data_IF_174733077411
#
_entry.id   IF_174733077411
#
_cell.length_a   1.000
_cell.length_b   1.000
_cell.length_c   1.000
_cell.angle_alpha   90.00
_cell.angle_beta   90.00
_cell.angle_gamma   90.00
#
_symmetry.space_group_name_H-M   'P 1'
#
loop_
_entity.id
_entity.type
_entity.pdbx_description
1 polymer ?
#
# COMPACT_ATOMS: atom_id res chain seq x y z
N UNK A 1 -22.13 -20.00 -0.36
CA UNK A 1 -20.86 -19.79 -0.07
C UNK A 1 -20.14 -18.50 -0.43
N UNK A 2 -19.89 -17.51 0.69
CA UNK A 2 -19.77 -16.27 0.14
C UNK A 2 -18.55 -16.02 1.10
N UNK A 3 -17.39 -15.30 0.47
CA UNK A 3 -16.43 -14.64 1.25
C UNK A 3 -15.90 -16.01 2.28
N UNK A 4 -14.96 -16.51 1.43
CA UNK A 4 -14.65 -17.95 2.34
C UNK A 4 -13.46 -18.23 1.52
N UNK A 5 -12.22 -18.56 1.85
CA UNK A 5 -10.79 -19.40 1.64
C UNK A 5 -11.25 -20.80 1.88
N UNK A 6 -10.60 -21.42 0.90
CA UNK A 6 -11.32 -23.13 1.26
C UNK A 6 -9.98 -23.77 0.17
N UNK A 7 -9.05 -24.27 1.36
CA UNK A 7 -7.58 -24.59 1.33
C UNK A 7 -7.46 -25.77 1.85
N UNK A 8 -6.44 -26.63 1.25
CA UNK A 8 -6.15 -27.69 1.54
C UNK A 8 -7.14 -29.00 1.79
N UNK A 9 -8.34 -28.82 1.05
CA UNK A 9 -9.26 -29.47 0.94
C UNK A 9 -9.22 -31.30 0.17
N UNK A 10 -9.43 -32.14 0.31
CA UNK A 10 -9.17 -33.12 -0.54
C UNK A 10 -10.29 -34.05 -0.83
N UNK A 11 -10.68 -34.54 -1.65
CA UNK A 11 -12.41 -34.92 -2.55
C UNK A 11 -11.51 -36.30 -3.52
N UNK A 12 -12.90 -36.70 -4.19
CA UNK A 12 -13.04 -37.78 -5.23
C UNK A 12 -12.59 -36.87 -6.40
N UNK A 13 -13.96 -35.53 -5.91
CA UNK A 13 -14.43 -34.53 -6.78
C UNK A 13 -14.60 -33.10 -6.61
N UNK A 14 -14.12 -32.57 -7.22
CA UNK A 14 -14.35 -31.09 -6.87
C UNK A 14 -13.64 -30.63 -5.30
N UNK A 15 -12.40 -30.83 -5.19
CA UNK A 15 -11.22 -30.99 -4.50
C UNK A 15 -11.69 -29.85 -3.15
N UNK A 16 -11.98 -29.00 -3.09
CA UNK A 16 -12.63 -27.50 -2.58
C UNK A 16 -14.49 -28.05 -2.25
N UNK A 17 -14.91 -27.90 -3.81
CA UNK A 17 -16.39 -27.58 -4.30
C UNK A 17 -16.83 -28.63 -4.96
N UNK A 18 -18.09 -29.57 -4.69
CA UNK A 18 -18.99 -30.54 -5.40
C UNK A 18 -19.94 -29.60 -5.33
N UNK A 19 -20.39 -29.17 -6.49
CA UNK A 19 -22.02 -28.76 -7.02
C UNK A 19 -22.85 -30.06 -7.81
N UNK A 20 -23.47 -30.73 -7.29
CA UNK A 20 -24.43 -31.87 -7.58
C UNK A 20 -25.95 -31.56 -7.80
N UNK A 21 -26.52 -30.54 -6.85
CA UNK A 21 -27.73 -30.14 -6.99
C UNK A 21 -28.16 -28.74 -6.69
N UNK A 22 -27.46 -27.63 -7.15
CA UNK A 22 -27.25 -26.50 -6.55
C UNK A 22 -26.38 -26.02 -5.97
N UNK A 23 -26.15 -25.01 -6.33
CA UNK A 23 -25.03 -23.87 -5.15
C UNK A 23 -24.52 -22.61 -5.87
N UNK A 24 -24.18 -21.78 -4.74
CA UNK A 24 -24.11 -20.49 -5.13
C UNK A 24 -22.76 -19.91 -4.09
N UNK A 25 -21.86 -19.74 -5.40
CA UNK A 25 -20.34 -19.38 -5.33
C UNK A 25 -20.09 -17.78 -5.04
N UNK A 26 -19.66 -17.03 -4.18
CA UNK A 26 -19.28 -15.85 -4.55
C UNK A 26 -18.03 -15.22 -3.42
N UNK A 27 -17.00 -15.00 -4.18
CA UNK A 27 -15.89 -13.85 -3.05
C UNK A 27 -15.62 -14.84 -2.61
N UNK A 28 -14.79 -15.68 -3.19
CA UNK A 28 -14.28 -17.46 -2.83
C UNK A 28 -12.63 -17.01 -3.04
N UNK A 29 -11.94 -17.20 -2.11
CA UNK A 29 -10.58 -18.04 -2.83
C UNK A 29 -10.41 -20.04 -2.03
N UNK A 30 -10.32 -20.07 -3.53
CA UNK A 30 -10.13 -21.26 -3.73
C UNK A 30 -8.68 -22.14 -4.27
N UNK A 31 -7.98 -22.45 -3.37
CA UNK A 31 -6.49 -22.44 -3.28
C UNK A 31 -5.98 -24.15 -2.81
N UNK A 32 -5.22 -24.75 -3.55
CA UNK A 32 -4.47 -25.66 -3.06
C UNK A 32 -5.18 -26.87 -2.53
N UNK A 33 -5.92 -27.14 -3.20
CA UNK A 33 -7.08 -28.11 -3.07
C UNK A 33 -6.74 -29.50 -4.14
N UNK A 34 -7.49 -30.89 -3.38
CA UNK A 34 -7.13 -31.85 -4.41
C UNK A 34 -8.04 -32.80 -4.59
N UNK A 35 -8.59 -33.09 -6.10
CA UNK A 35 -8.66 -33.91 -6.30
C UNK A 35 -8.68 -35.39 -6.69
N UNK A 36 -8.91 -36.73 -6.28
CA UNK A 36 -8.45 -38.07 -6.71
C UNK A 36 -9.14 -38.42 -8.57
N UNK A 37 -9.71 -37.59 -9.42
CA UNK A 37 -10.58 -37.60 -10.41
C UNK A 37 -10.46 -36.04 -11.35
N UNK A 38 -11.30 -35.21 -10.91
CA UNK A 38 -12.23 -34.33 -11.44
C UNK A 38 -12.36 -32.93 -11.09
N UNK A 39 -12.01 -31.90 -11.21
CA UNK A 39 -12.33 -30.55 -10.71
C UNK A 39 -11.34 -30.34 -9.40
N UNK A 40 -9.71 -30.39 -9.49
CA UNK A 40 -9.45 -29.86 -8.13
C UNK A 40 -9.81 -28.34 -7.28
N UNK A 41 -10.28 -27.80 -7.96
CA UNK A 41 -10.85 -26.69 -6.92
C UNK A 41 -12.20 -27.06 -6.80
N UNK A 42 -12.93 -26.43 -8.38
CA UNK A 42 -14.34 -27.00 -8.15
C UNK A 42 -14.93 -27.80 -8.87
N UNK A 43 -15.98 -28.59 -8.85
CA UNK A 43 -16.41 -29.72 -9.68
C UNK A 43 -18.12 -29.14 -9.81
N UNK A 44 -18.98 -29.06 -10.77
CA UNK A 44 -20.13 -28.86 -10.99
C UNK A 44 -20.75 -29.47 -12.24
N UNK A 45 -22.33 -29.86 -12.40
CA UNK A 45 -22.79 -30.57 -12.68
C UNK A 45 -24.13 -29.49 -13.23
N UNK A 46 -23.75 -28.40 -14.04
CA UNK A 46 -24.78 -27.09 -14.23
C UNK A 46 -25.33 -26.84 -12.92
N UNK A 47 -24.94 -26.58 -11.44
CA UNK A 47 -25.48 -26.74 -10.93
C UNK A 47 -24.89 -25.57 -9.91
N UNK A 48 -23.81 -25.17 -9.75
CA UNK A 48 -23.09 -23.97 -9.30
C UNK A 48 -23.54 -22.81 -10.08
N UNK A 49 -23.90 -21.36 -9.38
CA UNK A 49 -23.71 -20.29 -10.09
C UNK A 49 -22.43 -19.34 -8.76
N UNK A 50 -21.53 -19.00 -9.89
CA UNK A 50 -20.46 -18.69 -9.68
C UNK A 50 -19.90 -16.87 -9.82
N UNK A 51 -19.56 -16.23 -9.15
CA UNK A 51 -19.22 -15.14 -9.45
C UNK A 51 -17.84 -14.52 -8.63
N UNK A 52 -16.98 -13.77 -9.45
CA UNK A 52 -16.10 -13.01 -8.39
C UNK A 52 -14.88 -13.88 -7.70
N UNK A 53 -15.27 -14.99 -8.00
CA UNK A 53 -14.00 -16.18 -7.02
C UNK A 53 -12.49 -16.35 -7.61
N UNK A 54 -11.60 -16.47 -7.16
CA UNK A 54 -10.02 -17.13 -7.31
C UNK A 54 -10.24 -18.79 -7.04
N UNK A 55 -9.91 -19.26 -8.69
CA UNK A 55 -9.72 -20.80 -8.30
C UNK A 55 -8.56 -20.75 -9.10
N UNK A 56 -7.58 -21.40 -8.48
CA UNK A 56 -5.89 -21.54 -8.78
C UNK A 56 -5.63 -22.52 -7.82
N UNK A 57 -4.05 -23.24 -8.61
CA UNK A 57 -3.40 -23.64 -8.04
C UNK A 57 -3.89 -24.90 -7.14
N UNK A 58 -5.19 -25.99 -7.64
CA UNK A 58 -5.72 -26.74 -7.19
C UNK A 58 -4.89 -27.72 -8.13
N UNK A 59 -5.09 -28.69 -7.44
CA UNK A 59 -4.83 -30.19 -8.21
C UNK A 59 -5.80 -31.38 -8.64
N UNK A 60 -6.02 -31.72 -9.74
CA UNK A 60 -6.51 -33.10 -10.30
C UNK A 60 -6.34 -33.53 -11.21
N UNK A 61 -6.26 -34.63 -11.91
CA UNK A 61 -6.14 -35.94 -12.98
C UNK A 61 -6.77 -34.91 -14.20
N UNK A 62 -7.85 -34.44 -13.94
CA UNK A 62 -8.89 -33.52 -14.78
C UNK A 62 -8.74 -32.80 -14.58
N UNK A 63 -9.23 -31.43 -14.88
CA UNK A 63 -10.26 -30.43 -14.91
C UNK A 63 -9.00 -29.69 -13.70
N UNK A 64 -7.87 -29.36 -13.32
CA UNK A 64 -7.40 -29.09 -12.14
C UNK A 64 -8.12 -28.08 -11.23
N UNK A 65 -8.58 -26.98 -11.78
CA UNK A 65 -9.02 -25.81 -10.98
C UNK A 65 -10.39 -26.02 -11.22
N UNK A 66 -11.16 -25.97 -12.48
CA UNK A 66 -12.00 -26.14 -12.51
C UNK A 66 -12.50 -27.10 -13.11
N UNK A 67 -13.88 -27.89 -13.27
CA UNK A 67 -13.85 -28.97 -14.22
C UNK A 67 -15.71 -29.40 -14.24
N UNK A 68 -16.37 -29.50 -15.16
CA UNK A 68 -17.90 -29.66 -16.16
C UNK A 68 -18.23 -28.35 -16.11
N UNK A 69 -19.59 -28.64 -16.59
CA UNK A 69 -20.64 -27.66 -16.83
C UNK A 69 -21.02 -26.35 -15.38
N UNK A 70 -21.07 -25.22 -15.90
CA UNK A 70 -21.96 -24.29 -14.74
C UNK A 70 -23.15 -24.20 -15.02
N UNK A 71 -24.10 -23.59 -13.96
CA UNK A 71 -25.37 -22.73 -14.57
C UNK A 71 -24.71 -21.17 -14.66
N UNK A 72 -23.63 -20.94 -14.45
CA UNK A 72 -23.00 -19.48 -14.61
C UNK A 72 -22.14 -19.51 -13.84
N UNK A 73 -21.08 -18.85 -15.08
CA UNK A 73 -19.66 -18.84 -14.22
C UNK A 73 -18.96 -17.70 -14.97
N UNK A 74 -19.28 -16.42 -13.80
CA UNK A 74 -18.97 -15.25 -14.26
C UNK A 74 -17.50 -14.27 -13.10
N UNK A 75 -16.89 -13.87 -13.93
CA UNK A 75 -15.89 -13.03 -13.50
C UNK A 75 -15.02 -13.20 -12.52
N UNK A 76 -14.36 -14.90 -12.99
CA UNK A 76 -13.73 -15.54 -11.82
C UNK A 76 -12.39 -15.48 -12.87
N UNK A 77 -11.14 -15.43 -11.52
CA UNK A 77 -9.91 -15.65 -11.45
C UNK A 77 -9.57 -17.50 -11.69
N UNK A 78 -9.50 -17.57 -13.36
CA UNK A 78 -9.09 -19.21 -13.14
C UNK A 78 -8.44 -19.70 -14.24
N UNK A 79 -8.49 -20.92 -14.49
CA UNK A 79 -7.41 -22.18 -15.52
C UNK A 79 -7.82 -22.96 -15.58
N UNK A 80 -8.53 -23.91 -16.57
CA UNK A 80 -8.49 -23.30 -18.43
C UNK A 80 -9.25 -21.85 -17.83
N UNK A 81 -9.37 -21.36 -19.31
CA UNK A 81 -10.53 -20.36 -19.33
C UNK A 81 -11.91 -20.88 -19.54
N UNK A 82 -13.03 -20.11 -19.26
CA UNK A 82 -14.46 -20.73 -19.56
C UNK A 82 -15.05 -20.08 -20.04
N UNK A 83 -14.39 -18.78 -20.56
CA UNK A 83 -15.53 -18.31 -21.48
C UNK A 83 -16.13 -16.96 -20.53
N UNK A 84 -16.96 -15.79 -21.21
CA UNK A 84 -18.14 -15.18 -20.64
C UNK A 84 -17.03 -13.88 -19.87
N UNK A 85 -16.59 -13.59 -18.54
CA UNK A 85 -16.06 -12.10 -17.90
C UNK A 85 -14.92 -12.75 -17.13
N UNK A 86 -14.54 -14.16 -17.65
CA UNK A 86 -13.55 -14.79 -16.83
C UNK A 86 -12.39 -14.31 -16.91
N UNK A 87 -11.25 -14.69 -16.42
CA UNK A 87 -9.63 -14.17 -16.76
C UNK A 87 -8.59 -15.30 -16.23
N UNK A 88 -7.86 -15.71 -16.86
CA UNK A 88 -6.73 -16.41 -16.82
C UNK A 88 -5.66 -16.08 -16.11
N UNK A 89 -4.73 -14.73 -15.95
CA UNK A 89 -3.79 -14.81 -15.29
C UNK A 89 -3.81 -14.96 -13.84
N UNK A 90 -2.89 -15.85 -13.50
CA UNK A 90 -2.82 -16.40 -12.15
C UNK A 90 -3.39 -15.10 -10.82
N UNK A 91 -3.85 -15.73 -10.30
CA UNK A 91 -3.52 -14.76 -8.77
C UNK A 91 -2.13 -14.31 -8.15
N UNK A 92 -2.01 -13.27 -8.26
CA UNK A 92 -1.17 -12.78 -7.41
C UNK A 92 -1.07 -13.01 -5.69
N UNK A 93 -0.67 -13.45 -5.15
CA UNK A 93 -0.91 -13.31 -3.67
C UNK A 93 -0.28 -12.70 -2.51
N UNK A 94 0.00 -12.27 -1.77
CA UNK A 94 0.99 -11.63 -0.63
C UNK A 94 1.76 -12.84 -0.83
N UNK A 95 1.68 -13.83 0.44
CA UNK A 95 2.44 -15.21 0.54
C UNK A 95 1.78 -16.16 0.18
N UNK A 96 1.26 -16.82 -0.81
CA UNK A 96 0.82 -17.79 -0.89
C UNK A 96 1.53 -19.37 -0.02
N UNK A 97 2.97 -19.27 0.27
CA UNK A 97 3.42 -20.41 1.10
C UNK A 97 3.23 -20.43 2.29
N UNK A 98 2.99 -18.93 2.86
CA UNK A 98 2.68 -18.84 4.11
C UNK A 98 1.07 -18.41 4.52
N UNK A 99 0.35 -18.97 3.38
CA UNK A 99 -1.22 -19.31 3.31
C UNK A 99 -1.50 -17.69 3.39
N UNK A 100 -1.07 -16.34 3.11
CA UNK A 100 -1.54 -15.52 3.06
C UNK A 100 -2.11 -15.46 2.33
N UNK A 101 -3.39 -14.87 1.61
CA UNK A 101 -4.05 -15.21 0.43
C UNK A 101 -4.72 -13.61 0.21
N UNK A 102 -4.86 -12.93 0.86
CA UNK A 102 -4.90 -11.26 0.72
C UNK A 102 -3.74 -10.94 -0.73
N UNK A 103 -4.46 -10.12 -1.95
CA UNK A 103 -4.05 -9.88 -3.21
C UNK A 103 -2.69 -9.04 -3.08
N UNK A 104 -1.34 -9.59 -3.86
CA UNK A 104 -0.31 -8.85 -3.55
C UNK A 104 -0.87 -7.34 -4.79
N UNK A 105 -0.12 -6.47 -4.82
CA UNK A 105 0.11 -5.24 -5.52
C UNK A 105 0.05 -5.85 -7.23
N UNK A 106 -0.62 -5.68 -7.79
CA UNK A 106 -0.48 -5.31 -9.30
C UNK A 106 -1.12 -6.77 -9.83
N UNK A 107 -1.72 -7.50 -8.32
CA UNK A 107 -2.46 -8.78 -8.73
C UNK A 107 -3.94 -8.85 -9.77
N UNK A 108 -3.63 -9.26 -11.16
CA UNK A 108 -5.15 -9.25 -12.21
C UNK A 108 -6.25 -9.01 -11.22
N UNK A 109 -6.69 -9.98 -10.07
CA UNK A 109 -8.10 -9.35 -9.36
C UNK A 109 -8.47 -8.42 -8.89
N UNK A 110 -7.50 -7.51 -8.52
CA UNK A 110 -7.59 -5.96 -8.10
C UNK A 110 -8.29 -5.49 -9.15
N UNK A 111 -9.88 -5.22 -8.37
CA UNK A 111 -10.33 -4.00 -9.48
C UNK A 111 -11.16 -4.75 -10.47
N UNK A 112 -11.25 -6.34 -10.58
CA UNK A 112 -11.71 -7.03 -11.19
C UNK A 112 -12.97 -7.64 -11.73
N UNK A 113 -13.68 -7.88 -10.43
CA UNK A 113 -15.06 -7.87 -10.36
C UNK A 113 -16.11 -7.00 -10.35
N UNK A 114 -17.01 -7.74 -10.40
CA UNK A 114 -18.25 -7.14 -11.03
C UNK A 114 -19.44 -6.93 -9.34
N UNK A 115 -20.10 -5.99 -9.49
CA UNK A 115 -21.13 -6.03 -8.53
C UNK A 115 -22.56 -6.83 -8.50
N UNK A 116 -21.73 -7.97 -8.25
CA UNK A 116 -22.83 -9.16 -8.12
C UNK A 116 -21.93 -10.09 -7.12
N UNK A 117 -22.55 -11.20 -6.36
CA UNK A 117 -23.56 -9.97 -5.46
C UNK A 117 -23.13 -9.10 -4.93
N UNK A 118 -23.91 -8.76 -4.07
CA UNK A 118 -23.33 -7.32 -2.90
C UNK A 118 -23.08 -8.40 -2.05
N UNK A 119 -21.92 -7.57 -1.44
CA UNK A 119 -21.61 -8.24 0.04
C UNK A 119 -20.76 -6.98 0.67
N UNK A 120 -20.91 -6.70 1.78
CA UNK A 120 -20.97 -5.40 1.97
C UNK A 120 -19.41 -5.39 2.77
N UNK A 121 -18.94 -6.71 3.21
CA UNK A 121 -17.32 -6.54 3.67
C UNK A 121 -16.26 -7.70 2.73
N UNK A 122 -15.45 -7.83 3.22
CA UNK A 122 -14.36 -9.66 2.57
C UNK A 122 -14.19 -10.19 4.10
N UNK A 123 -13.38 -10.69 3.59
CA UNK A 123 -13.36 -11.92 5.03
C UNK A 123 -12.76 -11.58 6.15
N UNK A 124 -12.12 -10.02 5.69
CA UNK A 124 -10.98 -9.64 7.11
C UNK A 124 -11.96 -8.69 7.32
N UNK A 125 -12.98 -8.47 7.43
CA UNK A 125 -14.33 -7.47 7.47
C UNK A 125 -14.07 -5.99 6.91
N UNK A 126 -13.03 -6.12 5.54
CA UNK A 126 -12.80 -4.43 5.05
C UNK A 126 -14.38 -4.63 4.53
N UNK A 127 -14.42 -3.10 3.78
CA UNK A 127 -15.74 -2.92 3.26
C UNK A 127 -15.36 -3.25 1.91
N UNK A 128 -16.43 -3.27 1.25
CA UNK A 128 -16.43 -3.23 -0.25
C UNK A 128 -17.74 -2.61 -1.32
N UNK A 129 -17.03 -2.27 -2.17
CA UNK A 129 -15.78 -2.46 -2.99
C UNK A 129 -15.01 -1.41 -2.59
N UNK A 130 -13.76 -1.92 -2.22
CA UNK A 130 -11.97 -0.51 -2.43
C UNK A 130 -12.05 0.01 -3.68
N UNK A 131 -11.27 1.24 -4.06
CA UNK A 131 -10.66 1.04 -5.36
C UNK A 131 -9.27 0.31 -4.82
N UNK A 132 -9.07 -0.49 -5.85
CA UNK A 132 -7.59 -1.01 -5.92
C UNK A 132 -6.67 0.09 -6.41
N UNK A 133 -6.76 0.59 -7.29
CA UNK A 133 -5.92 1.58 -8.19
C UNK A 133 -6.69 3.51 -7.83
N UNK A 134 -5.84 3.90 -7.37
CA UNK A 134 -6.23 5.50 -6.42
C UNK A 134 -6.30 6.89 -7.91
N UNK A 135 -7.85 7.29 -8.09
CA UNK A 135 -8.31 7.65 -8.76
C UNK A 135 -8.86 7.12 -9.85
N UNK A 136 -9.57 5.80 -9.41
CA UNK A 136 -10.08 4.89 -10.30
C UNK A 136 -11.58 4.63 -9.30
N UNK A 137 -12.91 4.15 -10.32
CA UNK A 137 -14.19 4.03 -9.69
C UNK A 137 -13.81 2.88 -8.98
N UNK A 138 -14.45 2.63 -7.30
CA UNK A 138 -14.23 1.66 -6.46
C UNK A 138 -14.41 0.74 -7.14
N UNK A 139 -14.14 -0.79 -7.38
CA UNK A 139 -14.54 -2.22 -7.87
C UNK A 139 -14.44 -2.91 -7.01
N UNK A 140 -14.94 -3.84 -7.15
CA UNK A 140 -14.89 -4.81 -6.10
C UNK A 140 -13.82 -6.28 -6.47
N UNK A 141 -12.62 -6.50 -5.45
CA UNK A 141 -11.90 -7.33 -5.93
C UNK A 141 -12.34 -9.06 -6.24
N UNK A 142 -11.54 -9.74 -7.33
CA UNK A 142 -12.22 -11.35 -7.39
C UNK A 142 -11.32 -11.57 -6.23
N UNK A 143 -12.43 -12.76 -5.51
CA UNK A 143 -11.40 -13.64 -4.36
C UNK A 143 -12.16 -13.24 -3.18
N UNK A 144 -11.71 -13.87 -2.06
CA UNK A 144 -12.42 -13.48 -0.36
C UNK A 144 -11.86 -12.41 0.00
N UNK A 145 -10.89 -11.78 -0.42
CA UNK A 145 -10.69 -10.40 0.09
C UNK A 145 -10.09 -9.43 -0.80
N UNK A 146 -10.60 -8.23 -0.21
CA UNK A 146 -10.37 -6.73 -0.91
C UNK A 146 -9.07 -6.11 -0.58
N UNK A 147 -8.51 -6.03 -1.66
CA UNK A 147 -7.09 -5.31 -1.50
C UNK A 147 -6.73 -3.82 -0.90
N UNK A 148 -6.16 -4.11 0.35
CA UNK A 148 -5.62 -2.53 1.06
C UNK A 148 -4.58 -2.76 0.39
N UNK A 149 -4.22 -1.19 0.34
CA UNK A 149 -3.08 -0.65 -0.22
C UNK A 149 -2.47 -0.72 1.14
N UNK A 150 -0.67 -1.07 1.11
CA UNK A 150 -0.14 -1.02 2.63
C UNK A 150 -0.08 0.40 3.11
N UNK A 151 -0.47 0.85 4.22
CA UNK A 151 -0.65 2.10 4.41
C UNK A 151 0.58 3.10 4.10
N UNK A 152 0.61 4.39 4.10
CA UNK A 152 1.79 4.94 3.64
C UNK A 152 2.63 3.98 2.15
N UNK A 153 2.88 4.87 1.03
CA UNK A 153 4.22 4.23 0.17
C UNK A 153 5.35 4.02 0.96
N UNK A 154 5.89 2.69 0.26
CA UNK A 154 7.42 2.73 0.95
C UNK A 154 8.33 3.86 0.73
N UNK A 155 9.16 4.34 1.89
CA UNK A 155 9.81 5.41 1.43
C UNK A 155 10.76 5.34 0.34
N UNK A 156 10.35 6.21 -0.80
CA UNK A 156 10.94 6.24 -2.10
C UNK A 156 10.31 5.45 -3.24
N UNK A 157 8.93 4.62 -3.26
CA UNK A 157 8.33 4.14 -3.99
C UNK A 157 7.76 4.95 -4.73
N UNK A 158 8.80 5.11 -6.28
CA UNK A 158 7.92 6.53 -6.84
C UNK A 158 7.35 5.42 -7.99
N UNK A 159 7.13 4.56 -8.30
CA UNK A 159 6.93 4.10 -9.55
C UNK A 159 5.62 3.19 -9.01
N UNK A 160 5.15 2.97 -7.75
CA UNK A 160 4.52 2.54 -7.07
C UNK A 160 4.68 0.19 -7.43
N UNK A 161 5.22 -0.05 -7.73
CA UNK A 161 5.84 -1.54 -7.29
C UNK A 161 6.01 -2.31 -6.02
N UNK A 162 5.56 -1.23 -4.81
CA UNK A 162 5.89 -1.67 -2.86
C UNK A 162 6.99 -1.41 -3.06
N UNK A 163 8.14 -1.59 -3.78
CA UNK A 163 9.27 -1.34 -3.38
C UNK A 163 10.44 -0.17 -3.39
N UNK A 164 11.26 0.66 -2.56
CA UNK A 164 11.55 1.97 -2.64
C UNK A 164 12.61 1.72 -4.17
N UNK A 165 12.43 3.18 -4.52
CA UNK A 165 13.38 3.28 -5.99
C UNK A 165 14.47 4.22 -5.39
N UNK A 166 15.65 4.53 -6.20
CA UNK A 166 16.44 5.46 -6.19
C UNK A 166 15.98 6.35 -6.84
N UNK A 167 15.97 7.95 -5.98
CA UNK A 167 15.90 8.90 -6.50
C UNK A 167 16.86 9.99 -6.30
N UNK A 168 17.22 10.96 -7.24
CA UNK A 168 18.31 12.13 -6.76
C UNK A 168 17.70 13.28 -7.32
N UNK A 169 17.35 14.34 -6.97
CA UNK A 169 17.15 16.06 -7.35
C UNK A 169 18.35 16.56 -7.67
N UNK A 170 18.82 16.92 -9.10
CA UNK A 170 19.78 17.48 -9.48
C UNK A 170 19.64 19.12 -8.92
N UNK A 171 19.94 19.93 -8.33
CA UNK A 171 19.13 21.64 -8.66
C UNK A 171 20.09 22.46 -9.58
N UNK A 172 20.71 21.87 -9.70
CA UNK A 172 22.07 22.41 -10.97
C UNK A 172 21.14 22.77 -12.05
N UNK A 173 20.03 21.80 -12.49
CA UNK A 173 19.32 21.89 -13.50
C UNK A 173 17.98 21.43 -13.95
N UNK A 174 17.20 21.28 -12.32
CA UNK A 174 16.19 21.28 -11.87
C UNK A 174 15.45 19.52 -12.33
N UNK A 175 16.74 18.90 -12.75
CA UNK A 175 15.94 17.06 -12.97
C UNK A 175 15.53 16.24 -11.84
N UNK A 176 14.99 15.31 -11.76
CA UNK A 176 15.01 14.24 -10.62
C UNK A 176 15.30 13.20 -12.10
N UNK A 177 16.10 12.52 -11.32
CA UNK A 177 16.73 11.64 -11.98
C UNK A 177 15.92 9.96 -11.12
N UNK A 178 15.63 9.08 -11.64
CA UNK A 178 15.00 7.68 -10.73
C UNK A 178 15.81 6.73 -11.20
N UNK A 179 15.94 6.05 -10.50
CA UNK A 179 16.20 4.36 -11.18
C UNK A 179 15.19 3.63 -9.75
N UNK A 180 14.50 2.77 -11.12
CA UNK A 180 13.52 1.76 -10.86
C UNK A 180 14.08 0.72 -9.74
N UNK A 181 13.36 0.08 -8.79
CA UNK A 181 13.05 -1.00 -8.48
C UNK A 181 13.00 -2.17 -9.58
N UNK A 182 14.08 -3.40 -9.79
CA UNK A 182 13.85 -4.33 -10.66
C UNK A 182 14.64 -3.94 -12.13
N UNK A 183 14.58 -2.84 -12.51
CA UNK A 183 14.88 -2.31 -13.84
C UNK A 183 14.20 -1.01 -14.52
N UNK A 184 15.35 -0.38 -14.93
CA UNK A 184 14.71 0.96 -15.70
C UNK A 184 14.75 2.50 -14.82
N UNK A 185 14.64 3.16 -15.01
CA UNK A 185 14.67 4.69 -14.82
C UNK A 185 13.99 6.16 -15.19
N UNK A 186 13.52 6.86 -14.98
CA UNK A 186 12.81 7.88 -15.75
C UNK A 186 13.56 9.37 -15.48
N UNK A 187 13.81 10.07 -16.18
CA UNK A 187 13.99 11.84 -15.95
C UNK A 187 12.83 12.84 -15.66
N UNK A 188 12.70 13.85 -14.72
CA UNK A 188 11.86 14.21 -14.91
C UNK A 188 11.95 15.88 -14.30
N UNK A 189 11.72 16.85 -15.41
CA UNK A 189 12.15 17.95 -15.15
C UNK A 189 11.09 18.69 -14.30
N UNK A 190 11.70 19.16 -13.26
CA UNK A 190 10.71 19.70 -12.09
C UNK A 190 12.06 20.66 -11.29
N UNK A 191 11.75 21.46 -11.03
CA UNK A 191 12.07 22.32 -9.69
C UNK A 191 13.32 23.62 -10.17
N UNK A 192 14.12 23.82 -9.20
CA UNK A 192 15.00 24.91 -9.40
C UNK A 192 16.33 25.15 -8.54
N UNK A 193 17.16 25.34 -8.37
CA UNK A 193 18.54 25.54 -7.56
C UNK A 193 17.81 25.85 -6.16
N UNK A 194 17.01 26.38 -6.10
CA UNK A 194 17.13 26.92 -4.33
C UNK A 194 15.89 26.06 -3.90
N UNK A 195 15.13 24.75 -4.41
CA UNK A 195 14.66 24.33 -4.13
C UNK A 195 14.56 22.60 -3.01
N UNK A 196 14.16 22.75 -1.91
CA UNK A 196 14.05 21.53 -1.42
C UNK A 196 13.68 20.20 -1.43
N UNK A 197 14.61 19.19 -1.99
CA UNK A 197 13.61 17.92 -2.41
C UNK A 197 12.39 17.44 -1.41
N UNK A 198 11.17 16.85 -1.17
CA UNK A 198 10.47 17.09 -0.18
C UNK A 198 9.53 15.77 -0.76
N UNK A 199 9.68 14.65 -1.67
CA UNK A 199 9.04 13.70 -1.77
C UNK A 199 7.96 12.70 -0.85
N UNK A 200 6.63 12.84 -0.92
CA UNK A 200 6.01 11.96 -0.25
C UNK A 200 4.54 11.69 -0.98
N UNK A 201 4.01 10.64 -0.19
CA UNK A 201 2.76 10.68 -1.15
C UNK A 201 1.44 11.73 -0.69
N UNK A 202 1.59 12.73 -1.36
CA UNK A 202 0.57 13.73 -0.81
C UNK A 202 -1.23 13.31 -1.55
N UNK A 203 -1.11 12.62 -1.84
CA UNK A 203 -2.39 12.22 -2.54
C UNK A 203 -2.97 10.82 -2.14
N UNK A 204 -2.50 9.73 -1.58
CA UNK A 204 -2.94 9.31 -1.06
C UNK A 204 -2.67 7.73 -2.02
N UNK A 205 -2.40 7.79 -3.04
CA UNK A 205 -1.99 7.25 -4.25
C UNK A 205 -1.11 5.61 -4.08
N UNK A 206 -0.23 5.57 -2.71
CA UNK A 206 0.23 4.92 -2.50
C UNK A 206 1.32 5.01 -3.34
N UNK A 207 2.01 6.06 -4.28
CA UNK A 207 3.27 6.28 -5.04
C UNK A 207 3.74 7.54 -4.06
N UNK A 208 5.12 7.74 -4.16
CA UNK A 208 5.58 8.42 -3.62
C UNK A 208 5.92 10.00 -4.80
N UNK A 209 5.26 11.29 -4.13
CA UNK A 209 5.38 12.37 -5.12
C UNK A 209 6.27 12.77 -5.51
N UNK A 210 6.56 13.43 -6.37
CA UNK A 210 7.55 14.47 -7.15
C UNK A 210 7.44 15.99 -6.29
N UNK A 211 7.52 16.23 -5.24
CA UNK A 211 7.52 17.53 -4.51
C UNK A 211 8.84 18.42 -3.86
N UNK A 212 8.85 19.80 -3.86
CA UNK A 212 9.71 20.30 -3.54
C UNK A 212 8.87 21.58 -2.74
N UNK A 213 9.91 21.87 -1.98
CA UNK A 213 9.52 23.31 -0.93
C UNK A 213 10.63 24.58 -1.31
N UNK A 214 10.12 25.69 -1.60
CA UNK A 214 11.27 26.80 -1.67
C UNK A 214 11.09 27.76 -0.68
N UNK A 215 12.39 27.71 0.45
CA UNK A 215 12.17 27.99 1.78
C UNK A 215 12.39 29.42 2.01
N UNK A 216 12.36 30.45 0.39
CA UNK A 216 12.57 31.76 0.83
C UNK A 216 11.18 32.46 0.45
N UNK A 217 10.24 31.46 0.24
CA UNK A 217 8.70 32.02 -0.02
C UNK A 217 7.24 31.28 0.98
N UNK A 218 8.06 29.40 1.60
CA UNK A 218 6.99 28.65 2.13
C UNK A 218 6.48 28.39 0.93
N UNK A 219 6.97 28.18 -0.20
CA UNK A 219 5.58 27.36 -1.39
C UNK A 219 6.43 26.11 -1.87
N UNK A 220 5.63 25.07 -1.80
CA UNK A 220 5.31 23.77 -1.93
C UNK A 220 4.83 23.63 -3.30
N UNK A 221 5.90 22.74 -3.95
CA UNK A 221 5.17 22.67 -5.47
C UNK A 221 5.50 20.92 -5.25
N UNK A 222 4.02 20.29 -5.18
CA UNK A 222 3.57 18.97 -5.70
C UNK A 222 2.86 18.29 -6.60
N UNK A 223 3.96 17.25 -7.34
CA UNK A 223 3.13 16.89 -8.70
C UNK A 223 3.07 15.46 -8.44
N UNK A 224 1.40 15.26 -8.12
CA UNK A 224 1.11 13.80 -7.85
C UNK A 224 1.12 12.61 -8.67
N UNK A 225 1.40 11.63 -8.42
CA UNK A 225 1.86 10.23 -9.03
C UNK A 225 0.35 9.93 -9.62
N UNK A 226 -0.61 10.05 -9.15
CA UNK A 226 -2.29 10.05 -9.14
C UNK A 226 -2.91 10.99 -10.73
N UNK A 227 -1.79 12.30 -11.03
CA UNK A 227 -2.21 13.25 -11.84
C UNK A 227 -2.48 14.28 -10.90
N UNK A 228 -2.38 15.67 -11.70
CA UNK A 228 -2.67 16.64 -11.20
C UNK A 228 -1.21 17.37 -10.37
N UNK A 229 -1.56 18.50 -9.99
CA UNK A 229 -0.34 19.10 -9.11
C UNK A 229 -1.01 20.37 -8.70
N UNK A 230 -0.44 20.50 -7.19
CA UNK A 230 -0.75 21.52 -5.75
C UNK A 230 0.35 22.46 -6.04
N UNK A 231 -0.22 23.49 -5.25
CA UNK A 231 0.94 24.69 -4.74
C UNK A 231 0.68 25.69 -3.48
N UNK A 232 0.35 24.85 -1.95
CA UNK A 232 -0.20 25.30 -1.40
C UNK A 232 1.27 26.37 -0.53
N UNK A 233 1.25 26.91 0.15
CA UNK A 233 2.14 28.13 1.29
C UNK A 233 1.90 27.53 2.19
N UNK A 234 3.24 27.63 2.66
CA UNK A 234 3.20 26.53 4.28
C UNK A 234 4.61 27.25 4.86
N UNK A 235 4.37 27.42 5.59
CA UNK A 235 6.20 28.54 6.30
C UNK A 235 7.08 29.35 5.80
N UNK A 236 6.88 30.67 5.84
CA UNK A 236 7.54 31.41 4.72
C UNK A 236 8.47 31.60 5.16
N UNK A 237 9.18 31.01 6.15
CA UNK A 237 10.70 31.35 7.00
C UNK A 237 11.43 30.32 6.45
N UNK A 238 12.62 31.09 5.69
CA UNK A 238 14.05 30.15 5.23
C UNK A 238 14.67 29.67 6.17
N UNK A 239 14.40 29.26 7.66
CA UNK A 239 15.19 28.21 8.27
C UNK A 239 14.45 27.27 8.83
N UNK A 240 13.04 27.24 8.19
CA UNK A 240 12.16 25.95 9.03
C UNK A 240 12.58 24.39 7.78
N UNK A 241 12.85 23.47 8.47
CA UNK A 241 13.34 22.46 8.33
C UNK A 241 11.63 21.15 7.64
N UNK A 242 11.79 21.16 6.15
CA UNK A 242 10.70 20.67 5.49
C UNK A 242 10.40 19.26 5.97
N UNK A 243 9.52 18.25 6.35
CA UNK A 243 9.55 17.25 7.23
C UNK A 243 8.21 16.56 6.52
N UNK A 244 7.55 16.43 5.30
CA UNK A 244 6.73 15.73 5.30
C UNK A 244 6.31 14.61 5.46
N UNK A 245 5.02 14.29 5.81
CA UNK A 245 4.95 12.68 6.17
C UNK A 245 3.22 12.23 6.62
N UNK A 246 2.39 11.27 6.91
CA UNK A 246 0.95 11.73 7.65
C UNK A 246 1.11 11.66 9.00
N UNK A 247 0.76 12.85 9.54
CA UNK A 247 0.63 12.99 10.54
C UNK A 247 -0.62 12.86 11.71
N UNK A 248 -1.68 13.01 10.74
CA UNK A 248 -3.09 13.24 11.24
C UNK A 248 -4.11 11.68 10.51
N UNK A 249 -3.21 10.76 9.89
CA UNK A 249 -3.25 9.64 10.04
C UNK A 249 -4.33 8.92 8.75
N UNK A 250 -4.81 10.00 7.83
CA UNK A 250 -5.31 9.73 6.84
C UNK A 250 -5.10 9.29 5.44
N UNK A 251 -3.89 8.69 5.51
CA UNK A 251 -3.16 7.94 4.72
C UNK A 251 -2.59 8.56 3.43
N UNK A 252 -2.17 10.04 3.85
CA UNK A 252 -1.74 11.11 2.87
C UNK A 252 -0.78 11.95 3.54
N UNK A 253 0.23 11.85 2.91
CA UNK A 253 1.26 13.23 3.35
C UNK A 253 0.63 14.64 3.80
N UNK A 254 1.46 14.82 4.51
CA UNK A 254 0.82 16.27 5.43
C UNK A 254 2.24 17.08 5.13
N UNK A 255 1.77 18.59 4.91
CA UNK A 255 2.88 19.23 4.77
C UNK A 255 3.40 19.72 6.68
N UNK A 256 4.66 19.40 6.84
CA UNK A 256 5.39 19.29 8.07
C UNK A 256 6.50 20.15 8.08
N UNK A 257 6.49 20.90 8.94
CA UNK A 257 7.62 22.06 9.20
C UNK A 257 8.76 21.63 10.51
N UNK A 258 10.14 21.51 10.63
CA UNK A 258 10.42 22.00 11.72
C UNK A 258 11.08 23.59 12.61
N UNK A 259 11.04 24.00 13.38
CA UNK A 259 11.51 25.26 13.51
C UNK A 259 12.71 25.09 14.47
N UNK A 260 13.91 25.11 14.32
CA UNK A 260 15.05 25.14 15.31
C UNK A 260 15.24 25.86 16.41
N UNK A 261 14.76 27.21 15.90
CA UNK A 261 14.98 28.28 16.67
C UNK A 261 14.00 28.38 17.90
N UNK A 262 12.75 27.52 18.05
CA UNK A 262 11.91 27.40 18.76
C UNK A 262 11.14 25.68 19.79
N UNK A 263 12.00 25.01 18.54
CA UNK A 263 12.17 23.56 18.78
C UNK A 263 9.95 23.38 18.94
N UNK A 264 10.00 23.96 17.44
CA UNK A 264 8.40 23.62 16.92
C UNK A 264 7.98 23.05 15.82
N UNK A 265 7.10 21.98 15.82
CA UNK A 265 6.88 21.23 14.76
C UNK A 265 5.20 22.19 14.35
N UNK A 266 5.46 22.61 13.23
CA UNK A 266 3.93 22.70 12.62
C UNK A 266 3.73 22.41 11.40
N UNK A 267 2.19 21.65 11.33
CA UNK A 267 1.33 20.70 10.68
C UNK A 267 0.28 21.54 10.12
N UNK A 268 0.07 21.11 8.61
CA UNK A 268 -0.87 21.28 7.69
C UNK A 268 -1.43 20.51 6.92
N UNK A 269 -2.08 19.62 7.77
CA UNK A 269 -2.99 18.74 7.36
C UNK A 269 -3.58 18.47 5.61
N UNK A 270 -3.62 17.08 5.10
CA UNK A 270 -4.09 17.27 4.06
C UNK A 270 -5.60 17.43 3.64
N UNK A 271 -5.95 17.55 5.25
CA UNK A 271 -7.41 18.54 5.31
C UNK A 271 -7.57 19.85 5.97
N UNK A 272 -6.36 20.26 5.50
CA UNK A 272 -5.83 21.88 5.40
C UNK A 272 -6.17 22.02 7.19
N UNK A 273 -6.28 20.79 7.95
CA UNK A 273 -6.12 21.40 9.37
C UNK A 273 -4.56 22.06 9.67
N UNK A 274 -4.80 23.29 10.99
CA UNK A 274 -3.07 23.17 11.16
C UNK A 274 -3.33 23.00 12.74
N UNK A 275 -2.21 22.44 13.14
CA UNK A 275 -1.59 22.04 14.53
C UNK A 275 0.01 22.17 14.57
N UNK A 276 0.12 22.38 15.66
CA UNK A 276 1.61 22.29 16.35
C UNK A 276 2.27 21.72 17.54
N UNK A 277 3.28 21.04 17.93
CA UNK A 277 3.53 20.61 19.06
C UNK A 277 5.18 21.16 18.98
N UNK A 278 5.68 21.81 20.43
CA UNK A 278 6.84 21.91 20.60
C UNK A 278 7.64 20.78 21.08
N UNK A 279 8.49 20.05 20.81
CA UNK A 279 9.10 19.06 20.92
C UNK A 279 10.55 19.43 20.62
N UNK A 280 11.72 18.70 21.20
CA UNK A 280 12.76 18.82 20.92
C UNK A 280 13.55 20.21 21.12
N UNK A 281 14.97 19.92 20.61
CA UNK A 281 16.37 21.55 20.87
C UNK A 281 16.70 21.58 19.84
N UNK A 282 17.16 22.79 20.10
CA UNK A 282 17.63 23.94 18.76
C UNK A 282 18.85 23.39 18.29
N UNK A 283 19.50 22.36 18.88
CA UNK A 283 20.66 21.81 17.68
C UNK A 283 20.37 19.98 18.07
N UNK A 284 18.65 19.61 18.52
CA UNK A 284 18.73 18.30 17.65
C UNK A 284 18.22 18.30 16.40
N UNK A 285 18.11 17.03 15.23
CA UNK A 285 18.04 17.08 14.53
C UNK A 285 16.53 15.96 14.21
N UNK A 286 15.81 16.46 13.47
CA UNK A 286 14.25 15.66 13.40
C UNK A 286 14.68 14.54 12.74
N UNK A 287 13.96 13.55 12.59
CA UNK A 287 13.45 12.10 12.14
C UNK A 287 12.76 11.89 12.65
N UNK A 288 11.70 12.41 12.19
CA UNK A 288 10.16 11.59 12.04
C UNK A 288 10.11 10.29 11.25
N UNK A 289 9.11 9.49 11.98
CA UNK A 289 8.80 8.13 11.10
C UNK A 289 7.70 7.42 11.86
N UNK A 290 7.39 6.57 11.06
CA UNK A 290 6.23 5.55 11.89
C UNK A 290 6.99 4.59 13.03
N UNK A 291 7.23 5.00 14.21
CA UNK A 291 8.06 3.83 15.22
C UNK A 291 7.38 3.02 15.87
N UNK A 292 6.42 2.76 16.18
CA UNK A 292 5.25 2.34 16.61
C UNK A 292 4.55 0.90 15.87
N UNK A 293 4.33 1.80 14.32
CA UNK A 293 3.69 0.78 13.67
C UNK A 293 2.35 1.03 13.15
N UNK A 294 1.44 1.81 13.86
CA UNK A 294 0.37 2.71 13.86
C UNK A 294 -0.37 3.09 12.35
N UNK A 295 0.81 3.12 11.57
CA UNK A 295 0.52 4.11 10.21
C UNK A 295 0.88 5.52 10.50
N UNK A 296 1.29 6.22 11.41
CA UNK A 296 0.98 7.53 11.32
C UNK A 296 2.22 8.00 11.80
N UNK A 297 2.69 9.17 11.11
CA UNK A 297 4.14 9.64 11.37
C UNK A 297 4.31 10.21 13.42
N UNK A 298 5.58 9.60 13.72
CA UNK A 298 5.49 9.99 14.99
C UNK A 298 6.76 11.48 14.59
N UNK A 299 6.83 12.02 15.50
CA UNK A 299 7.45 13.31 15.76
C UNK A 299 8.64 12.63 16.80
N UNK A 300 9.88 12.85 15.69
CA UNK A 300 11.27 12.70 16.87
C UNK A 300 12.50 13.19 16.70
N UNK A 301 13.40 13.17 17.37
CA UNK A 301 14.57 14.02 17.26
C UNK A 301 15.81 13.18 17.34
N UNK A 302 17.12 13.47 17.16
CA UNK A 302 18.39 12.54 17.35
C UNK A 302 18.97 13.77 17.89
N UNK A 303 19.55 13.55 19.26
CA UNK A 303 20.58 14.72 19.97
C UNK A 303 21.85 14.25 19.77
N UNK A 304 22.47 14.79 19.17
CA UNK A 304 23.87 14.35 18.86
C UNK A 304 24.91 15.24 20.06
N UNK A 305 24.34 15.64 20.83
CA UNK A 305 25.27 15.95 22.66
C UNK A 305 25.18 14.77 23.44
N UNK A 306 24.28 14.03 23.25
CA UNK A 306 23.93 13.09 24.52
C UNK A 306 23.65 11.85 23.39
N UNK A 307 23.77 11.46 22.28
CA UNK A 307 23.84 10.58 21.32
C UNK A 307 22.57 9.66 21.17
N UNK A 308 21.01 10.59 22.14
CA UNK A 308 19.51 9.87 22.53
C UNK A 308 18.65 10.20 21.29
N UNK A 309 17.95 9.51 20.74
CA UNK A 309 16.60 9.34 20.39
C UNK A 309 15.85 9.74 20.75
N UNK A 310 14.78 11.07 20.60
CA UNK A 310 13.39 11.06 21.51
C UNK A 310 12.28 11.45 20.58
N UNK A 311 11.58 10.46 21.03
CA UNK A 311 10.46 10.04 20.22
C UNK A 311 8.76 10.67 21.06
N UNK A 312 7.95 11.18 20.69
CA UNK A 312 6.56 11.06 20.78
C UNK A 312 5.84 10.64 20.17
N UNK A 313 4.97 9.32 20.40
CA UNK A 313 3.88 8.74 19.39
C UNK A 313 2.83 9.80 18.86
N UNK A 314 2.39 9.38 17.68
CA UNK A 314 0.97 9.68 17.41
C UNK A 314 -0.32 9.73 18.50
N UNK A 315 -0.63 8.46 19.08
CA UNK A 315 -1.20 7.89 19.60
C UNK A 315 -1.17 8.21 21.02
N UNK A 316 -0.26 8.82 21.31
CA UNK A 316 0.28 9.16 22.81
C UNK A 316 1.50 8.53 23.72
N UNK A 317 2.57 8.88 24.13
CA UNK A 317 2.96 8.32 24.67
C UNK A 317 4.81 8.66 24.14
N UNK A 318 5.88 8.46 25.08
CA UNK A 318 7.42 8.66 24.42
C UNK A 318 8.32 7.48 24.66
N UNK A 319 9.64 7.30 23.52
CA UNK A 319 10.54 6.67 24.03
C UNK A 319 11.95 7.33 24.01
N UNK A 320 12.68 7.05 24.61
CA UNK A 320 14.07 7.63 24.87
C UNK A 320 15.15 5.96 24.54
N UNK A 321 15.59 6.53 23.80
CA UNK A 321 16.67 5.30 23.04
C UNK A 321 17.92 6.05 23.16
N UNK A 322 19.28 5.08 23.20
CA UNK A 322 20.65 6.23 23.18
C UNK A 322 21.06 5.08 22.26
N UNK A 323 21.78 5.76 20.82
CA UNK A 323 22.14 5.00 19.48
C UNK A 323 22.61 6.08 19.19
N UNK A 324 24.18 6.02 18.70
CA UNK A 324 25.08 6.56 17.96
C UNK A 324 25.98 6.67 18.60
N UNK A 325 27.00 8.07 18.33
CA UNK A 325 28.50 8.32 18.93
C UNK A 325 28.71 9.61 17.89
N UNK A 326 29.85 10.59 18.26
CA UNK A 326 29.99 11.91 17.83
C UNK A 326 29.81 12.02 16.88
N UNK A 327 29.77 12.30 15.45
CA UNK A 327 29.26 12.93 14.45
C UNK A 327 28.10 12.02 13.45
N UNK A 328 27.43 11.14 14.40
CA UNK A 328 26.22 9.85 13.76
C UNK A 328 25.44 11.43 12.91
N UNK A 329 24.97 10.10 12.01
CA UNK A 329 23.80 10.97 10.80
C UNK A 329 22.74 10.11 11.15
N UNK A 330 21.65 10.11 11.72
CA UNK A 330 20.44 9.43 12.14
C UNK A 330 19.64 9.41 10.89
N UNK A 331 19.58 8.24 10.32
CA UNK A 331 18.67 7.68 9.10
C UNK A 331 17.95 6.06 9.64
N UNK A 332 16.52 6.92 10.63
CA UNK A 332 15.48 5.89 10.63
C UNK A 332 15.01 5.26 9.20
N UNK A 333 14.30 4.09 9.47
CA UNK A 333 13.93 3.29 8.34
C UNK A 333 13.21 2.06 9.07
N UNK A 334 12.86 1.15 8.32
CA UNK A 334 12.52 -0.32 8.31
C UNK A 334 13.18 -1.23 8.04
N UNK A 335 13.79 -1.45 9.02
CA UNK A 335 15.41 -2.57 8.50
C UNK A 335 14.90 -3.80 8.40
N UNK A 336 13.87 -4.20 9.00
CA UNK A 336 13.56 -5.58 9.41
C UNK A 336 12.55 -6.06 8.91
N UNK A 337 11.28 -5.07 8.47
CA UNK A 337 10.50 -5.72 7.21
C UNK A 337 9.29 -5.54 8.33
N UNK A 338 8.94 -5.28 9.85
CA UNK A 338 7.88 -5.15 10.78
C UNK A 338 7.15 -3.99 10.39
N UNK A 339 7.32 -3.11 9.38
CA UNK A 339 6.12 -2.35 9.44
C UNK A 339 6.82 -0.78 10.28
N UNK A 340 7.66 -0.73 10.91
CA UNK A 340 8.12 0.05 12.16
C UNK A 340 9.47 0.72 11.74
N UNK A 341 9.59 2.29 11.74
CA UNK A 341 10.84 2.68 11.59
C UNK A 341 11.74 2.22 13.01
N UNK A 342 13.29 1.63 12.51
CA UNK A 342 14.12 1.42 13.98
C UNK A 342 14.95 2.66 13.79
N UNK A 343 15.83 2.64 14.45
CA UNK A 343 16.68 3.52 15.55
C UNK A 343 18.45 3.37 15.30
#
# INVERSE_FOLDING_TARGET
>A
MINSVLVGNQAVRGGGIAGLAGGYLAHCTVVSNSAARDGGGIYSHTAITSWNNVVYYNLAPIETNVGSTFKLFENNCTMPDQGGSNFTNAPAFVDFAGRDFRLAEGSPCIDAGAAAPAVAADYDGIVRPRSGAVGSPARYDVGAFEYVRPAGAAAGDFNGDGVADGAVFRPADGNWIFQYSGAGGATQAFGSRTMVPVPADYDGDGRVDVALYRPSSGEWFILNSGGGSRRPTFGPNSTMIPLPGDYDGDGRADLALFYPASSRWYFFGSTEEYSSVQFGGRADIPVPADYDGDGVTDVAVYRPSNDNWYLIYSGGGSRVTQLGWAGTVPVPADYDGDGRADV
#
